data_IF_193704338472
#
_entry.id   IF_193704338472
#
_cell.length_a   1.000
_cell.length_b   1.000
_cell.length_c   1.000
_cell.angle_alpha   90.00
_cell.angle_beta   90.00
_cell.angle_gamma   90.00
#
_symmetry.space_group_name_H-M   'P 1'
#
loop_
_entity.id
_entity.type
_entity.pdbx_description
1 polymer ?
#
# COMPACT_ATOMS: atom_id res chain seq x y z
N UNK A 1 -27.73 -7.77 -6.97
CA UNK A 1 -27.97 -6.42 -7.28
C UNK A 1 -27.42 -5.39 -7.29
N UNK A 2 -26.47 -5.24 -6.12
CA UNK A 2 -25.29 -4.59 -6.11
C UNK A 2 -24.23 -4.81 -7.14
N UNK A 3 -23.51 -6.08 -7.79
CA UNK A 3 -22.34 -5.85 -8.67
C UNK A 3 -22.97 -5.24 -9.73
N UNK A 4 -24.10 -5.70 -9.81
CA UNK A 4 -24.69 -5.24 -11.42
C UNK A 4 -24.94 -3.47 -11.54
N UNK A 5 -25.27 -3.26 -10.24
CA UNK A 5 -25.14 -1.50 -10.30
C UNK A 5 -24.31 -1.30 -10.33
N UNK A 6 -23.03 -1.30 -9.68
CA UNK A 6 -21.76 -1.27 -9.47
C UNK A 6 -21.02 -1.05 -10.94
N UNK A 7 -21.21 -2.22 -11.44
CA UNK A 7 -21.01 -2.30 -13.34
C UNK A 7 -21.43 -1.19 -14.30
N UNK A 8 -22.71 -0.95 -14.01
CA UNK A 8 -22.91 0.10 -15.13
C UNK A 8 -23.50 1.74 -13.89
N UNK A 9 -22.51 1.68 -12.96
CA UNK A 9 -22.17 3.00 -12.46
C UNK A 9 -21.25 4.21 -13.09
N UNK A 10 -21.72 5.59 -13.55
CA UNK A 10 -21.02 6.26 -14.49
C UNK A 10 -19.81 6.73 -13.45
N UNK A 11 -18.72 6.64 -14.09
CA UNK A 11 -17.19 7.09 -13.04
C UNK A 11 -17.12 8.08 -13.88
N UNK A 12 -17.04 9.07 -12.58
CA UNK A 12 -17.03 10.81 -12.78
C UNK A 12 -15.25 11.01 -13.19
N UNK A 13 -14.81 10.67 -14.26
CA UNK A 13 -13.60 10.84 -15.39
C UNK A 13 -13.71 11.92 -16.49
N UNK A 14 -13.10 12.63 -17.05
CA UNK A 14 -13.51 13.06 -18.62
C UNK A 14 -12.39 12.23 -18.95
N UNK A 15 -13.65 11.42 -20.07
CA UNK A 15 -12.96 10.29 -21.19
C UNK A 15 -13.28 8.63 -20.46
N UNK A 16 -12.56 7.59 -21.07
CA UNK A 16 -12.77 6.23 -20.39
C UNK A 16 -11.89 6.10 -19.42
N UNK A 17 -11.81 5.15 -18.80
CA UNK A 17 -11.51 4.54 -17.54
C UNK A 17 -10.34 4.34 -18.53
N UNK A 18 -8.67 4.17 -18.38
CA UNK A 18 -7.47 3.70 -18.60
C UNK A 18 -6.80 3.28 -17.52
N UNK A 19 -5.48 2.36 -17.75
CA UNK A 19 -4.83 1.48 -17.37
C UNK A 19 -4.35 2.49 -15.88
N UNK A 20 -4.28 4.32 -16.10
CA UNK A 20 -4.01 4.42 -15.09
C UNK A 20 -5.16 4.91 -14.00
N UNK A 21 -6.07 5.00 -14.58
CA UNK A 21 -6.88 5.36 -13.35
C UNK A 21 -6.93 3.93 -12.35
N UNK A 22 -7.21 2.88 -13.12
CA UNK A 22 -7.28 1.52 -12.50
C UNK A 22 -6.49 1.61 -11.39
N UNK A 23 -5.10 1.50 -11.59
CA UNK A 23 -3.76 1.42 -10.86
C UNK A 23 -3.71 2.69 -9.99
N UNK A 24 -4.40 3.89 -9.55
CA UNK A 24 -4.61 4.86 -8.59
C UNK A 24 -5.57 4.53 -8.02
N UNK A 25 -6.57 3.70 -8.52
CA UNK A 25 -7.64 3.65 -7.18
C UNK A 25 -7.56 2.62 -6.81
N UNK A 26 -6.96 1.46 -7.10
CA UNK A 26 -5.95 0.17 -6.28
C UNK A 26 -4.77 0.48 -5.73
N UNK A 27 -3.93 1.48 -5.89
CA UNK A 27 -3.16 1.51 -4.84
C UNK A 27 -3.94 2.88 -3.84
N UNK A 28 -4.72 3.28 -4.45
CA UNK A 28 -5.72 4.18 -2.94
C UNK A 28 -6.30 3.34 -2.13
N UNK A 29 -6.98 2.42 -2.55
CA UNK A 29 -7.22 0.83 -1.57
C UNK A 29 -6.24 -0.03 -1.09
N UNK A 30 -4.80 -0.10 -1.70
CA UNK A 30 -3.91 -0.56 -1.13
C UNK A 30 -3.45 -0.41 -0.09
N UNK A 31 -2.83 1.40 -0.11
CA UNK A 31 -1.96 1.42 0.71
C UNK A 31 -1.80 1.64 2.24
N UNK A 32 -3.18 1.94 2.61
CA UNK A 32 -3.83 1.59 3.94
C UNK A 32 -3.78 0.28 4.51
N UNK A 33 -4.17 -0.62 3.52
CA UNK A 33 -3.57 -2.04 4.30
C UNK A 33 -1.87 -2.30 4.36
N UNK A 34 -1.24 -2.09 3.44
CA UNK A 34 -0.04 -2.15 3.61
C UNK A 34 1.13 -1.11 5.17
N UNK A 35 0.29 0.25 4.86
CA UNK A 35 0.83 0.99 5.75
C UNK A 35 0.43 0.30 7.37
N UNK A 36 -1.07 -0.38 7.37
CA UNK A 36 -0.98 -0.98 8.84
C UNK A 36 0.28 -2.37 8.98
N UNK A 37 0.05 -3.03 7.94
CA UNK A 37 1.39 -4.37 8.04
C UNK A 37 2.42 -3.41 8.52
N UNK A 38 3.06 -2.53 8.12
CA UNK A 38 4.31 -1.87 8.45
C UNK A 38 3.97 -1.00 10.11
N UNK A 39 3.17 -0.52 10.56
CA UNK A 39 3.08 -0.28 11.53
C UNK A 39 3.40 -1.36 12.87
N UNK A 40 2.19 -2.22 12.60
CA UNK A 40 2.40 -4.02 13.21
C UNK A 40 3.53 -4.57 12.95
N UNK A 41 5.05 -4.27 12.02
CA UNK A 41 6.18 -4.62 12.03
C UNK A 41 7.13 -3.88 12.91
N UNK A 42 6.90 -2.42 13.29
CA UNK A 42 7.38 -1.67 13.53
C UNK A 42 7.29 -1.70 15.23
N UNK A 43 6.05 -2.27 15.62
CA UNK A 43 6.00 -2.56 17.24
C UNK A 43 6.47 -3.83 17.52
N UNK A 44 6.77 -4.66 16.79
CA UNK A 44 7.90 -5.86 17.13
C UNK A 44 8.86 -5.46 17.04
N UNK A 45 9.39 -4.91 16.33
CA UNK A 45 10.52 -4.64 16.15
C UNK A 45 11.01 -3.31 17.12
N UNK A 46 10.20 -2.35 17.79
CA UNK A 46 10.67 -1.85 18.98
C UNK A 46 10.82 -2.73 19.83
N UNK A 47 10.05 -4.04 20.09
CA UNK A 47 10.32 -5.26 21.21
C UNK A 47 11.83 -6.51 21.15
N UNK A 48 12.38 -5.63 20.27
CA UNK A 48 13.60 -6.95 20.05
C UNK A 48 14.36 -5.88 20.53
N UNK A 49 15.86 -6.27 21.35
CA UNK A 49 16.69 -5.77 21.17
C UNK A 49 18.05 -6.22 20.73
N UNK A 50 18.84 -5.02 19.65
CA UNK A 50 19.59 -5.53 19.02
C UNK A 50 20.99 -6.65 19.20
N UNK A 51 21.10 -5.98 19.94
CA UNK A 51 22.38 -6.66 20.48
C UNK A 51 22.58 -8.21 20.86
N UNK A 52 21.55 -8.43 21.56
CA UNK A 52 20.84 -9.95 22.55
C UNK A 52 20.41 -10.60 20.94
N UNK A 53 19.79 -10.21 20.27
CA UNK A 53 18.74 -10.68 19.19
C UNK A 53 18.84 -10.02 17.47
N UNK A 54 20.19 -9.99 17.70
CA UNK A 54 20.57 -9.49 16.21
C UNK A 54 20.09 -9.72 15.28
N UNK A 55 19.87 -11.41 14.60
CA UNK A 55 19.45 -12.44 13.89
C UNK A 55 18.22 -11.54 13.08
N UNK A 56 17.33 -11.97 14.61
CA UNK A 56 15.79 -11.65 14.41
C UNK A 56 15.69 -10.35 14.15
N UNK A 57 16.18 -9.27 14.97
CA UNK A 57 16.32 -7.70 14.44
C UNK A 57 16.54 -7.70 13.09
N UNK A 58 17.67 -8.23 12.36
CA UNK A 58 18.10 -7.86 10.67
C UNK A 58 16.66 -8.50 9.87
N UNK A 59 16.40 -9.20 10.23
CA UNK A 59 15.13 -10.00 9.11
C UNK A 59 14.03 -9.35 9.60
N UNK A 60 13.65 -8.84 10.79
CA UNK A 60 12.24 -7.89 11.07
C UNK A 60 12.63 -6.54 9.70
N UNK A 61 13.83 -6.14 10.08
CA UNK A 61 14.25 -4.90 9.34
C UNK A 61 14.09 -4.85 8.22
N UNK A 62 14.92 -5.80 7.84
CA UNK A 62 14.84 -6.36 6.18
C UNK A 62 13.22 -6.42 5.31
N UNK A 63 12.12 -7.30 6.35
CA UNK A 63 10.78 -7.34 6.35
C UNK A 63 10.55 -5.53 5.98
N UNK A 64 10.67 -4.72 6.99
CA UNK A 64 10.04 -3.44 7.33
C UNK A 64 10.44 -2.79 6.04
N UNK A 65 11.80 -3.10 5.73
CA UNK A 65 11.89 -2.15 4.38
C UNK A 65 11.54 -2.32 3.59
N UNK A 66 10.94 -3.48 2.79
CA UNK A 66 10.54 -4.00 1.70
C UNK A 66 8.65 -3.15 1.63
N UNK A 67 8.08 -3.49 2.43
CA UNK A 67 7.21 -2.67 3.38
C UNK A 67 7.01 -1.27 2.43
N UNK A 68 8.14 -0.94 3.52
CA UNK A 68 8.01 0.54 3.69
C UNK A 68 8.05 1.33 1.93
N UNK A 69 8.84 0.59 1.10
CA UNK A 69 9.42 0.82 -0.26
C UNK A 69 8.51 1.06 -0.89
N UNK A 70 7.27 -0.35 -1.12
CA UNK A 70 5.93 -0.71 -1.33
C UNK A 70 4.85 0.34 -1.01
N UNK A 71 4.79 0.82 0.43
CA UNK A 71 4.40 2.11 0.53
C UNK A 71 4.48 3.33 0.12
N UNK A 72 5.48 3.32 -0.32
CA UNK A 72 6.49 4.60 -1.23
C UNK A 72 6.27 4.64 -2.56
N UNK A 73 6.06 3.20 -3.36
CA UNK A 73 5.49 3.16 -4.60
C UNK A 73 3.81 3.53 -4.69
N UNK A 74 2.74 2.72 -4.12
CA UNK A 74 1.78 3.17 -3.57
C UNK A 74 1.15 4.59 -3.93
N UNK A 75 2.07 5.34 -2.78
CA UNK A 75 1.77 6.50 -2.76
C UNK A 75 2.30 7.43 -4.12
N UNK A 76 3.22 6.52 -4.57
CA UNK A 76 3.60 7.80 -5.48
C UNK A 76 2.41 7.14 -7.32
N UNK A 77 1.98 6.05 -7.15
CA UNK A 77 1.28 5.42 -7.98
C UNK A 77 -0.20 6.09 -7.80
N UNK A 78 -0.66 6.28 -6.60
CA UNK A 78 -1.83 7.42 -5.99
C UNK A 78 -1.82 8.31 -6.46
N UNK A 79 -0.54 9.35 -6.84
CA UNK A 79 -0.56 10.80 -6.71
C UNK A 79 -0.42 11.06 -8.42
N UNK A 80 0.14 9.85 -9.86
CA UNK A 80 0.35 10.39 -11.01
C UNK A 80 -1.14 10.29 -11.50
N UNK A 81 -2.53 10.19 -11.13
CA UNK A 81 -3.84 10.45 -11.32
C UNK A 81 -4.05 11.90 -12.25
N UNK A 82 -3.44 12.93 -11.92
CA UNK A 82 -3.70 14.17 -11.67
C UNK A 82 -2.81 14.98 -12.74
N UNK A 83 -1.51 14.22 -13.32
CA UNK A 83 -0.55 14.58 -14.51
C UNK A 83 -1.51 14.44 -15.67
#
# INVERSE_FOLDING_TARGET
ALVSELAVEELRLAGEPDALYVRTILARIQRPVVEAEVADLKRRLQRINPSTDKDQYMSLFGQLMGLEQHVRSLRDQAANAFE
#
